data_IF_525001331294
#
_entry.id   IF_525001331294
#
_cell.length_a   1.000
_cell.length_b   1.000
_cell.length_c   1.000
_cell.angle_alpha   90.00
_cell.angle_beta   90.00
_cell.angle_gamma   90.00
#
_symmetry.space_group_name_H-M   'P 1'
#
loop_
_entity.id
_entity.type
_entity.pdbx_description
1 polymer ?
#
# COMPACT_ATOMS: atom_id res chain seq x y z
N UNK A 1 -11.47 -33.13 -17.05
CA UNK A 1 -11.98 -32.69 -18.41
C UNK A 1 -12.73 -34.22 -18.41
N UNK A 2 -13.38 -33.82 -19.78
CA UNK A 2 -14.04 -35.08 -20.15
C UNK A 2 -13.36 -36.25 -20.68
N UNK A 3 -11.97 -36.00 -21.12
CA UNK A 3 -11.11 -37.31 -21.24
C UNK A 3 -10.25 -37.77 -20.36
N UNK A 4 -10.89 -37.42 -18.79
CA UNK A 4 -10.21 -37.99 -17.44
C UNK A 4 -9.14 -37.30 -17.24
N UNK A 5 -8.08 -35.97 -18.72
CA UNK A 5 -7.08 -35.47 -18.21
C UNK A 5 -7.49 -34.40 -16.87
N UNK A 6 -6.50 -34.40 -15.66
CA UNK A 6 -6.83 -33.61 -15.03
C UNK A 6 -5.84 -32.43 -15.20
N UNK A 7 -6.75 -30.47 -14.76
CA UNK A 7 -6.25 -29.43 -15.51
C UNK A 7 -6.00 -28.57 -14.46
N UNK A 8 -5.19 -27.31 -14.17
CA UNK A 8 -4.94 -26.85 -13.03
C UNK A 8 -5.91 -26.19 -12.66
N UNK A 9 -6.28 -25.49 -11.46
CA UNK A 9 -7.26 -25.00 -11.31
C UNK A 9 -7.32 -23.76 -9.87
N UNK A 10 -7.78 -22.85 -10.10
CA UNK A 10 -7.71 -21.97 -9.54
C UNK A 10 -8.40 -21.64 -8.81
N UNK A 11 -7.53 -20.95 -7.44
CA UNK A 11 -8.22 -20.79 -5.91
C UNK A 11 -7.50 -21.86 -5.28
N UNK A 12 -7.11 -23.29 -5.96
CA UNK A 12 -5.98 -24.36 -4.86
C UNK A 12 -6.09 -23.88 -3.56
N UNK A 13 -5.30 -23.16 -3.09
CA UNK A 13 -4.93 -22.85 -2.08
C UNK A 13 -5.77 -22.39 -1.21
N UNK A 14 -6.97 -21.55 -1.72
CA UNK A 14 -8.31 -21.45 -1.15
C UNK A 14 -8.83 -22.77 -0.12
N UNK A 15 -8.67 -23.63 -1.28
CA UNK A 15 -9.94 -25.27 -1.07
C UNK A 15 -8.88 -25.60 -0.16
N UNK A 16 -7.87 -25.39 -0.17
CA UNK A 16 -6.32 -26.44 1.19
C UNK A 16 -6.79 -25.98 2.08
N UNK A 17 -6.67 -24.95 2.47
CA UNK A 17 -7.40 -24.21 3.62
C UNK A 17 -8.03 -24.53 4.34
N UNK A 18 -9.17 -24.30 3.60
CA UNK A 18 -10.47 -24.81 3.62
C UNK A 18 -10.35 -26.52 4.45
N UNK A 19 -9.59 -27.40 3.34
CA UNK A 19 -9.47 -29.13 4.12
C UNK A 19 -9.25 -28.78 4.60
N UNK A 20 -8.12 -28.24 5.61
CA UNK A 20 -7.29 -28.39 6.71
C UNK A 20 -8.26 -27.79 7.82
N UNK A 21 -9.31 -26.51 7.47
CA UNK A 21 -9.59 -26.40 8.83
C UNK A 21 -10.38 -27.41 9.10
N UNK A 22 -10.88 -28.22 7.95
CA UNK A 22 -12.09 -29.36 7.86
C UNK A 22 -11.58 -30.38 8.27
N UNK A 23 -9.90 -30.47 8.88
CA UNK A 23 -9.27 -31.57 9.11
C UNK A 23 -8.79 -32.72 7.93
N UNK A 24 -8.76 -32.40 6.71
CA UNK A 24 -8.47 -33.07 5.65
C UNK A 24 -6.99 -32.70 4.99
N UNK A 25 -6.44 -33.89 5.48
CA UNK A 25 -5.22 -33.68 5.25
C UNK A 25 -4.54 -33.81 4.04
N UNK A 26 -5.15 -34.75 3.48
CA UNK A 26 -4.03 -34.87 2.21
C UNK A 26 -5.46 -34.43 0.88
N UNK A 27 -4.53 -34.22 0.09
CA UNK A 27 -5.46 -33.81 -1.33
C UNK A 27 -4.95 -34.25 -2.24
N UNK A 28 -5.33 -34.61 -3.35
CA UNK A 28 -5.04 -35.06 -5.17
C UNK A 28 -5.58 -34.15 -5.57
N UNK A 29 -4.89 -33.58 -6.51
CA UNK A 29 -4.93 -32.54 -7.74
C UNK A 29 -3.72 -32.66 -8.87
N UNK A 30 -4.15 -31.96 -9.82
CA UNK A 30 -3.37 -31.75 -11.02
C UNK A 30 -1.78 -31.37 -10.30
N UNK A 31 -1.13 -32.23 -11.33
CA UNK A 31 0.11 -32.04 -11.30
C UNK A 31 0.56 -30.61 -11.20
N UNK A 32 -0.11 -29.43 -11.90
CA UNK A 32 0.49 -28.33 -12.15
C UNK A 32 -0.13 -27.38 -10.59
N UNK A 33 -0.43 -28.05 -9.53
CA UNK A 33 -1.04 -27.47 -8.57
C UNK A 33 -0.03 -27.72 -7.34
N UNK A 34 0.52 -29.11 -7.59
CA UNK A 34 1.33 -29.80 -6.46
C UNK A 34 2.23 -28.72 -5.84
N UNK A 35 3.02 -28.21 -6.46
CA UNK A 35 4.09 -27.32 -6.03
C UNK A 35 3.59 -25.96 -4.81
N UNK A 36 2.50 -25.73 -5.38
CA UNK A 36 1.88 -24.75 -4.54
C UNK A 36 1.49 -25.05 -2.90
N UNK A 37 0.89 -26.25 -2.98
CA UNK A 37 0.49 -27.03 -2.02
C UNK A 37 1.40 -27.42 -0.97
N UNK A 38 2.89 -27.88 -1.62
CA UNK A 38 3.82 -27.94 -0.78
C UNK A 38 4.34 -27.35 0.13
N UNK A 39 4.16 -25.67 0.11
CA UNK A 39 4.67 -24.72 1.31
C UNK A 39 3.28 -24.74 2.22
N UNK A 40 2.53 -25.90 2.19
CA UNK A 40 1.33 -26.32 3.64
C UNK A 40 1.72 -27.20 4.57
N UNK A 41 3.06 -27.43 5.56
CA UNK A 41 3.69 -28.44 5.92
C UNK A 41 2.67 -29.03 6.65
N UNK A 42 1.30 -28.69 6.63
CA UNK A 42 0.09 -30.06 7.64
C UNK A 42 -0.89 -30.44 6.12
N UNK A 43 -0.20 -30.60 5.07
CA UNK A 43 -1.12 -30.97 3.72
C UNK A 43 -0.63 -32.02 3.02
N UNK A 44 -0.37 -32.89 3.11
CA UNK A 44 0.22 -34.27 1.97
C UNK A 44 -0.66 -33.41 0.83
N UNK A 45 -0.09 -33.41 -0.10
CA UNK A 45 -0.74 -33.27 -1.80
C UNK A 45 0.01 -34.18 -2.39
N UNK A 46 -0.88 -35.33 -3.35
CA UNK A 46 -0.80 -35.72 -4.66
C UNK A 46 -1.13 -35.53 -5.66
N UNK A 47 0.22 -35.33 -6.51
CA UNK A 47 -0.02 -35.01 -8.26
C UNK A 47 -0.43 -35.77 -8.90
N UNK A 48 -1.46 -35.83 -10.16
CA UNK A 48 -1.42 -36.62 -11.08
C UNK A 48 -2.03 -35.66 -12.51
N UNK A 49 -1.74 -36.28 -13.52
CA UNK A 49 -1.87 -36.29 -14.84
C UNK A 49 -3.40 -36.43 -15.40
N UNK A 50 -3.92 -37.68 -14.82
CA UNK A 50 -5.39 -38.42 -15.25
C UNK A 50 -5.80 -38.80 -13.58
N UNK A 51 -7.47 -39.06 -14.48
CA UNK A 51 -8.20 -39.92 -13.04
C UNK A 51 -7.57 -40.93 -12.81
N UNK A 52 -6.80 -41.83 -13.92
CA UNK A 52 -6.66 -42.82 -13.59
C UNK A 52 -5.40 -42.80 -12.77
N UNK A 53 -4.69 -42.11 -12.54
CA UNK A 53 -3.24 -41.79 -11.77
C UNK A 53 -3.82 -41.50 -10.26
N UNK A 54 -4.49 -40.73 -10.31
CA UNK A 54 -5.32 -40.16 -9.21
C UNK A 54 -5.90 -41.62 -8.27
N UNK A 55 -6.58 -43.04 -9.15
CA UNK A 55 -6.96 -44.34 -8.68
C UNK A 55 -5.76 -45.43 -7.97
N UNK A 56 -4.58 -45.08 -9.12
CA UNK A 56 -3.20 -45.80 -8.70
C UNK A 56 -2.75 -44.70 -7.27
N UNK A 57 -2.64 -44.11 -7.03
CA UNK A 57 -2.57 -42.94 -5.95
C UNK A 57 -3.16 -43.47 -4.44
N UNK A 58 -4.28 -43.09 -4.80
CA UNK A 58 -5.44 -43.73 -3.71
C UNK A 58 -4.62 -44.90 -3.45
N UNK A 59 -4.71 -46.46 -4.12
CA UNK A 59 -4.75 -47.66 -3.87
C UNK A 59 -2.65 -47.75 -3.74
N UNK A 60 -2.01 -47.10 -3.81
CA UNK A 60 -0.11 -47.32 -3.49
C UNK A 60 0.16 -45.50 -3.23
N UNK A 61 -0.07 -44.83 -2.56
CA UNK A 61 0.43 -43.70 -1.85
C UNK A 61 1.88 -43.22 -1.96
N UNK A 62 2.91 -43.92 -1.76
CA UNK A 62 3.89 -44.53 -1.35
C UNK A 62 5.35 -44.48 -2.31
N UNK A 63 3.87 -44.82 -4.04
CA UNK A 63 4.95 -45.05 -4.90
C UNK A 63 4.94 -44.22 -5.52
N UNK A 64 4.57 -42.57 -5.50
CA UNK A 64 4.10 -42.00 -6.79
C UNK A 64 4.48 -40.48 -5.62
N UNK A 65 5.11 -40.42 -4.79
CA UNK A 65 5.62 -39.14 -3.90
C UNK A 65 6.52 -38.51 -5.46
N UNK A 66 5.56 -37.02 -5.26
CA UNK A 66 6.38 -36.26 -6.23
C UNK A 66 7.61 -35.27 -5.08
N UNK A 67 8.96 -35.43 -5.93
CA UNK A 67 9.56 -35.05 -5.22
C UNK A 67 9.58 -34.34 -5.24
N UNK A 68 9.56 -33.02 -3.69
CA UNK A 68 9.71 -31.95 -3.35
C UNK A 68 11.08 -30.77 -4.49
N UNK A 69 10.09 -30.17 -5.19
CA UNK A 69 10.64 -29.16 -5.83
C UNK A 69 11.32 -28.00 -4.44
N UNK A 70 12.63 -27.85 -4.94
CA UNK A 70 13.47 -27.33 -3.79
C UNK A 70 12.79 -25.76 -4.58
N UNK A 71 12.04 -24.91 -3.29
CA UNK A 71 11.77 -24.16 -3.55
C UNK A 71 13.01 -22.67 -3.74
N UNK A 72 13.29 -22.87 -4.93
CA UNK A 72 14.36 -21.40 -4.83
C UNK A 72 13.99 -20.56 -4.56
N UNK A 73 13.81 -19.90 -3.76
CA UNK A 73 12.85 -19.03 -3.17
C UNK A 73 14.43 -17.58 -3.40
N UNK A 74 15.53 -17.88 -3.84
CA UNK A 74 16.16 -16.73 -4.14
C UNK A 74 15.69 -16.22 -6.01
N UNK A 75 14.42 -15.47 -5.30
CA UNK A 75 14.25 -14.75 -6.30
C UNK A 75 15.05 -12.89 -5.98
N UNK A 76 16.37 -13.59 -5.62
CA UNK A 76 17.08 -12.33 -5.81
C UNK A 76 17.57 -11.67 -7.02
N UNK A 77 15.77 -11.65 -7.49
CA UNK A 77 16.20 -10.76 -8.98
C UNK A 77 16.46 -9.28 -8.09
N UNK A 78 17.62 -9.12 -8.58
CA UNK A 78 18.33 -7.17 -8.08
C UNK A 78 17.04 -6.74 -8.80
N UNK A 79 16.17 -5.88 -7.66
CA UNK A 79 15.46 -4.78 -8.89
C UNK A 79 16.11 -3.84 -9.22
N UNK A 80 16.18 -3.93 -10.60
CA UNK A 80 16.93 -2.66 -11.24
C UNK A 80 16.68 -1.44 -11.00
N UNK A 81 15.23 -1.18 -10.44
CA UNK A 81 14.99 0.30 -9.58
C UNK A 81 15.11 0.65 -8.24
N UNK A 82 15.86 1.42 -7.89
CA UNK A 82 16.72 2.11 -6.53
C UNK A 82 16.18 3.68 -6.59
N UNK A 83 16.36 3.63 -5.18
CA UNK A 83 15.57 5.28 -4.80
C UNK A 83 17.10 6.31 -4.89
N UNK A 84 18.06 5.65 -5.30
CA UNK A 84 19.42 6.21 -5.65
C UNK A 84 19.10 7.17 -7.12
N UNK A 85 18.09 5.96 -7.85
CA UNK A 85 17.58 6.91 -9.54
C UNK A 85 17.08 8.14 -9.34
N UNK A 86 16.75 8.06 -8.12
CA UNK A 86 16.08 9.95 -7.71
C UNK A 86 16.59 10.42 -7.26
N UNK A 87 16.95 11.63 -8.34
CA UNK A 87 17.80 13.09 -8.58
C UNK A 87 16.79 13.84 -7.21
N UNK A 88 17.65 14.25 -6.28
CA UNK A 88 16.70 14.94 -5.47
C UNK A 88 15.89 14.76 -4.24
N UNK A 89 14.55 15.30 -4.62
CA UNK A 89 13.36 14.73 -3.96
C UNK A 89 13.45 14.51 -2.36
N UNK A 90 14.38 15.07 -1.57
CA UNK A 90 14.66 14.79 0.01
C UNK A 90 13.64 14.66 0.57
N UNK A 91 12.76 15.84 0.18
CA UNK A 91 11.60 15.68 1.59
C UNK A 91 10.69 14.21 1.04
N UNK A 92 10.66 14.30 -0.61
CA UNK A 92 9.60 12.70 -1.29
C UNK A 92 10.10 11.88 -0.35
N UNK A 93 11.45 11.67 -0.67
CA UNK A 93 12.11 10.31 -0.04
C UNK A 93 11.79 9.95 1.73
N UNK A 94 11.97 11.00 2.04
CA UNK A 94 11.96 11.06 3.56
C UNK A 94 10.05 10.50 3.73
N UNK A 95 9.00 11.25 3.29
CA UNK A 95 8.06 10.98 3.46
C UNK A 95 7.50 9.31 3.02
N UNK A 96 8.47 9.15 1.94
CA UNK A 96 8.00 7.43 1.58
C UNK A 96 8.73 6.44 3.06
N UNK A 97 9.67 6.70 3.25
CA UNK A 97 10.43 5.56 5.04
C UNK A 97 9.26 6.36 5.70
N UNK A 98 8.48 7.18 6.11
CA UNK A 98 7.21 7.66 6.80
C UNK A 98 6.33 6.83 6.27
N UNK A 99 5.68 6.60 5.12
CA UNK A 99 4.76 6.20 4.82
C UNK A 99 4.72 4.52 5.02
N UNK A 100 6.48 3.59 4.58
CA UNK A 100 6.76 2.54 4.50
C UNK A 100 6.41 1.69 5.85
N UNK A 101 7.27 2.56 6.95
CA UNK A 101 7.33 2.47 8.41
C UNK A 101 6.03 2.63 9.15
N UNK A 102 5.37 3.23 8.61
CA UNK A 102 3.69 3.48 9.39
C UNK A 102 2.81 3.22 8.94
N UNK A 103 2.85 2.57 7.58
CA UNK A 103 1.65 2.00 6.74
C UNK A 103 0.74 3.63 6.53
N UNK A 104 1.01 4.63 5.98
CA UNK A 104 0.66 5.40 6.31
C UNK A 104 0.23 6.10 4.60
N UNK A 105 -1.03 6.21 4.15
CA UNK A 105 -1.44 7.04 2.72
C UNK A 105 -0.92 8.07 2.80
N UNK A 106 -0.39 8.13 1.30
CA UNK A 106 0.34 9.25 0.59
C UNK A 106 -0.37 10.37 -0.15
N UNK A 107 -0.35 11.39 -0.20
CA UNK A 107 -1.27 12.19 -1.34
C UNK A 107 0.67 12.98 -2.20
N UNK A 108 1.03 12.86 -3.17
CA UNK A 108 1.60 13.63 -4.26
C UNK A 108 0.73 14.50 -5.11
N UNK A 109 1.30 15.81 -5.27
CA UNK A 109 1.25 16.68 -5.70
C UNK A 109 2.72 17.50 -6.59
N UNK A 110 2.30 17.67 -7.61
CA UNK A 110 3.55 17.91 -8.74
C UNK A 110 3.22 18.26 -10.12
N UNK A 111 4.48 19.32 -10.93
CA UNK A 111 3.94 19.26 -12.43
C UNK A 111 4.52 17.62 -13.00
N UNK A 112 3.97 17.87 -14.12
CA UNK A 112 3.94 16.57 -14.94
C UNK A 112 5.61 16.63 -15.27
N UNK A 113 6.00 15.49 -14.84
CA UNK A 113 7.81 15.35 -15.27
C UNK A 113 8.28 15.14 -13.93
N UNK A 114 7.42 15.51 -12.49
CA UNK A 114 8.24 15.78 -11.31
C UNK A 114 9.24 15.08 -10.26
N UNK A 115 8.74 13.54 -11.43
CA UNK A 115 8.98 12.33 -10.70
C UNK A 115 8.06 11.38 -9.71
N UNK A 116 7.29 12.18 -9.67
CA UNK A 116 6.17 11.38 -8.66
C UNK A 116 5.73 9.93 -8.77
N UNK A 117 5.75 8.88 -10.29
CA UNK A 117 5.50 7.85 -10.34
C UNK A 117 6.62 7.37 -10.17
N UNK A 118 8.51 7.82 -10.32
CA UNK A 118 9.44 7.16 -9.48
C UNK A 118 9.45 6.81 -8.09
N UNK A 119 8.97 8.00 -7.76
CA UNK A 119 8.79 7.72 -5.37
C UNK A 119 7.71 6.67 -5.92
N UNK A 120 6.65 6.50 -6.07
CA UNK A 120 5.89 5.51 -5.81
C UNK A 120 6.06 3.98 -5.92
N UNK A 121 6.71 3.93 -7.65
CA UNK A 121 7.23 2.48 -7.87
C UNK A 121 8.07 2.03 -7.46
N UNK A 122 8.94 2.98 -6.49
CA UNK A 122 10.15 2.54 -5.37
C UNK A 122 9.90 2.21 -4.20
N UNK A 123 8.94 2.58 -3.93
CA UNK A 123 8.04 1.63 -2.76
C UNK A 123 8.32 0.76 -1.89
N UNK A 124 7.93 -0.51 -3.26
CA UNK A 124 7.54 -1.38 -2.66
C UNK A 124 9.41 -2.10 -2.41
N UNK A 125 10.15 -1.23 -2.76
CA UNK A 125 11.36 -1.92 -2.07
C UNK A 125 12.11 -2.10 -1.22
N UNK A 126 11.51 -0.83 -0.78
CA UNK A 126 12.24 -0.52 1.08
C UNK A 126 10.84 -0.90 2.12
N UNK A 127 9.91 -1.35 1.53
CA UNK A 127 8.78 -2.08 2.50
C UNK A 127 9.77 -3.73 3.52
N UNK A 128 9.36 -4.02 4.14
CA UNK A 128 9.84 -5.23 4.77
C UNK A 128 9.53 -6.45 4.43
N UNK A 129 9.97 -7.49 4.01
CA UNK A 129 9.70 -8.59 2.87
C UNK A 129 8.51 -8.93 3.98
N UNK A 130 7.29 -9.78 3.45
CA UNK A 130 6.19 -10.42 3.45
C UNK A 130 6.34 -11.45 4.47
N UNK A 131 5.65 -11.71 5.92
CA UNK A 131 6.03 -12.51 6.71
C UNK A 131 4.98 -13.92 5.66
N UNK A 132 5.57 -15.10 6.22
CA UNK A 132 4.73 -16.23 5.84
C UNK A 132 3.45 -16.13 5.82
N UNK A 133 2.42 -15.76 6.59
CA UNK A 133 1.21 -15.40 6.57
C UNK A 133 0.52 -14.32 5.79
N UNK A 134 1.54 -13.46 5.40
CA UNK A 134 0.93 -12.35 3.92
C UNK A 134 1.69 -12.83 2.82
N UNK A 135 2.19 -14.16 2.65
CA UNK A 135 2.61 -14.17 1.14
C UNK A 135 1.53 -15.23 0.89
N UNK A 136 1.44 -16.11 2.11
CA UNK A 136 0.13 -16.95 1.82
C UNK A 136 -1.04 -16.71 1.28
N UNK A 137 -1.67 -15.14 2.21
CA UNK A 137 -2.78 -15.11 2.17
C UNK A 137 -2.56 -14.01 0.43
N UNK A 138 -1.94 -13.19 0.31
CA UNK A 138 -1.73 -13.06 -0.63
C UNK A 138 -1.35 -13.65 -1.89
N UNK A 139 -0.59 -14.62 -1.88
CA UNK A 139 -1.06 -15.78 -2.86
C UNK A 139 -2.22 -16.26 -2.54
N UNK A 140 -3.29 -16.57 -2.11
CA UNK A 140 -4.35 -16.77 -2.00
C UNK A 140 -5.21 -16.29 -3.12
N UNK A 141 -5.18 -14.89 -3.14
CA UNK A 141 -5.50 -13.24 -3.37
C UNK A 141 -5.20 -13.44 -5.01
N UNK A 142 -4.29 -13.70 -5.26
CA UNK A 142 -3.53 -13.83 -6.93
C UNK A 142 -3.86 -15.13 -7.37
N UNK A 143 -4.33 -16.05 -6.99
CA UNK A 143 -4.79 -17.26 -6.83
C UNK A 143 -6.19 -18.01 -7.72
N UNK A 144 -6.65 -16.72 -6.91
CA UNK A 144 -8.39 -16.93 -6.75
C UNK A 144 -8.68 -15.88 -8.38
N UNK A 145 -7.50 -15.09 -8.27
CA UNK A 145 -8.09 -14.02 -9.23
C UNK A 145 -7.32 -14.78 -11.03
N UNK A 146 -6.26 -15.93 -11.17
CA UNK A 146 -5.90 -16.46 -12.20
C UNK A 146 -4.83 -15.78 -12.64
N UNK A 147 -3.92 -14.94 -11.72
CA UNK A 147 -2.66 -14.02 -12.01
C UNK A 147 -1.41 -14.71 -11.25
N UNK A 148 -1.33 -16.24 -11.08
CA UNK A 148 -0.16 -16.22 -10.24
C UNK A 148 0.65 -16.98 -12.00
N UNK A 149 1.67 -16.41 -12.05
CA UNK A 149 2.36 -16.65 -13.64
C UNK A 149 3.62 -17.75 -13.26
N UNK A 150 4.36 -18.06 -11.81
CA UNK A 150 4.58 -19.24 -11.54
C UNK A 150 3.81 -19.99 -10.59
N UNK A 151 3.58 -21.08 -10.25
CA UNK A 151 3.09 -22.15 -8.80
C UNK A 151 3.77 -21.99 -7.74
N UNK A 152 3.89 -20.70 -7.21
CA UNK A 152 5.29 -20.30 -5.90
C UNK A 152 4.02 -18.87 -5.49
N UNK A 153 4.69 -19.06 -4.35
CA UNK A 153 3.93 -18.29 -3.43
C UNK A 153 4.76 -16.84 -3.59
N UNK A 154 3.91 -15.40 -3.80
CA UNK A 154 4.67 -14.39 -4.02
C UNK A 154 5.10 -13.82 -2.82
N UNK A 155 6.57 -13.43 -3.39
CA UNK A 155 7.60 -12.74 -1.85
C UNK A 155 7.72 -11.65 -2.55
N UNK A 156 7.25 -10.87 -3.16
CA UNK A 156 7.41 -9.37 -3.41
C UNK A 156 5.99 -8.88 -3.17
N UNK A 157 5.98 -7.76 -2.50
CA UNK A 157 4.99 -7.16 -2.44
C UNK A 157 4.38 -6.46 -3.37
N UNK A 158 2.95 -6.61 -3.56
CA UNK A 158 2.13 -5.89 -4.68
C UNK A 158 2.29 -4.84 -5.03
N UNK A 159 2.68 -4.20 -6.81
CA UNK A 159 2.39 -2.68 -6.60
C UNK A 159 1.34 -2.66 -8.09
N UNK A 160 0.19 -2.13 -7.59
CA UNK A 160 -0.96 -2.05 -8.79
C UNK A 160 -1.04 -0.80 -8.87
N UNK A 161 -1.04 -0.25 -10.02
CA UNK A 161 -1.52 0.73 -10.86
C UNK A 161 -2.39 1.07 -11.64
N UNK A 162 -3.44 0.38 -11.63
CA UNK A 162 -4.84 0.32 -12.28
C UNK A 162 -4.45 2.07 -13.36
N UNK A 163 -4.69 1.86 -14.42
CA UNK A 163 -5.47 3.03 -15.39
C UNK A 163 -6.36 3.98 -15.34
N UNK A 164 -6.60 5.30 -15.37
CA UNK A 164 -7.66 6.09 -14.96
C UNK A 164 -9.16 5.60 -15.81
N UNK A 165 -9.08 4.82 -16.72
CA UNK A 165 -10.21 3.86 -17.95
C UNK A 165 -10.57 3.16 -17.16
N UNK A 166 -10.31 3.02 -16.02
CA UNK A 166 -10.10 1.42 -15.28
C UNK A 166 -11.79 1.54 -14.47
N UNK A 167 -13.03 0.19 -15.14
CA UNK A 167 -14.00 0.07 -14.49
C UNK A 167 -14.13 0.00 -13.07
N UNK A 168 -15.05 0.29 -12.55
CA UNK A 168 -15.41 0.25 -10.89
C UNK A 168 -15.16 -1.20 -10.56
N UNK A 169 -15.92 -1.77 -11.47
CA UNK A 169 -15.76 -3.63 -11.38
C UNK A 169 -13.66 -4.16 -11.34
N UNK A 170 -13.34 -3.39 -12.04
CA UNK A 170 -11.84 -3.70 -12.16
C UNK A 170 -11.11 -3.51 -11.28
N UNK A 171 -11.41 -2.07 -10.34
CA UNK A 171 -11.43 -1.44 -9.33
C UNK A 171 -11.42 -2.22 -7.94
N UNK A 172 -12.88 -2.59 -8.18
CA UNK A 172 -13.45 -2.96 -6.47
C UNK A 172 -13.30 -4.89 -6.73
N UNK A 173 -13.51 -5.25 -7.88
CA UNK A 173 -13.64 -6.44 -7.83
C UNK A 173 -14.80 -6.92 -8.26
N UNK A 174 -15.75 -8.05 -8.79
CA UNK A 174 -16.98 -8.45 -9.35
C UNK A 174 -17.18 -9.67 -10.25
N UNK A 175 -17.94 -9.08 -10.73
CA UNK A 175 -18.31 -9.74 -12.60
C UNK A 175 -18.95 -11.61 -11.95
N UNK A 176 -19.02 -12.11 -13.40
CA UNK A 176 -19.86 -13.47 -13.01
C UNK A 176 -18.86 -14.35 -11.48
N UNK A 177 -18.00 -14.18 -11.68
CA UNK A 177 -17.37 -15.03 -10.76
C UNK A 177 -16.61 -14.48 -9.24
N UNK A 178 -17.12 -13.39 -8.96
CA UNK A 178 -16.67 -12.89 -8.07
C UNK A 178 -15.19 -12.05 -7.62
N UNK A 179 -14.17 -11.85 -8.67
CA UNK A 179 -13.15 -11.63 -8.82
C UNK A 179 -12.52 -10.52 -8.13
N UNK A 180 -11.38 -10.75 -7.58
CA UNK A 180 -10.68 -10.12 -6.48
C UNK A 180 -10.49 -8.47 -7.59
N UNK A 181 -10.37 -7.32 -7.54
CA UNK A 181 -10.36 -5.74 -8.23
C UNK A 181 -9.22 -6.03 -7.92
N UNK A 182 -8.33 -4.75 -8.34
CA UNK A 182 -7.12 -3.88 -8.06
C UNK A 182 -6.99 -3.33 -6.74
N UNK A 183 -7.86 -3.29 -5.98
CA UNK A 183 -7.79 -2.69 -4.94
C UNK A 183 -7.21 -3.68 -3.54
N UNK A 184 -7.52 -5.25 -3.86
CA UNK A 184 -7.67 -6.37 -2.99
C UNK A 184 -5.92 -6.97 -3.80
N UNK A 185 -5.98 -7.14 -4.98
CA UNK A 185 -4.66 -7.25 -6.31
C UNK A 185 -3.65 -6.71 -5.06
N UNK A 186 -3.39 -5.64 -4.55
CA UNK A 186 -2.41 -4.42 -4.01
C UNK A 186 -2.50 -4.77 -2.51
N UNK A 187 -3.09 -5.99 -1.99
CA UNK A 187 -2.95 -6.25 -0.49
C UNK A 187 -1.68 -6.61 -0.16
N UNK A 188 -1.19 -6.29 1.10
CA UNK A 188 0.09 -6.09 1.66
C UNK A 188 1.29 -5.54 0.75
N UNK A 189 0.92 -4.45 -0.23
CA UNK A 189 1.66 -4.09 -1.12
C UNK A 189 1.11 -2.29 -1.01
N UNK A 190 1.02 -2.31 -2.19
CA UNK A 190 0.73 -0.79 -2.83
C UNK A 190 -0.27 -0.53 -3.53
N UNK A 191 -1.05 -0.21 -3.46
CA UNK A 191 -2.15 0.85 -4.76
C UNK A 191 -1.78 2.22 -5.20
N UNK A 192 -1.16 2.72 -6.42
CA UNK A 192 -0.92 3.76 -6.68
C UNK A 192 -2.00 3.93 -7.92
N UNK A 193 -2.50 5.12 -7.41
CA UNK A 193 -3.73 5.89 -8.56
C UNK A 193 -3.28 6.96 -9.11
N UNK A 194 -2.19 6.92 -10.53
CA UNK A 194 -1.49 8.25 -11.06
C UNK A 194 -3.09 9.34 -11.19
N UNK A 195 -2.69 10.52 -11.39
CA UNK A 195 -3.31 11.20 -12.34
C UNK A 195 -4.64 10.68 -11.65
N UNK A 196 -4.74 11.13 -10.35
CA UNK A 196 -6.09 10.27 -9.38
C UNK A 196 -7.25 11.57 -9.94
N UNK A 197 -7.21 12.87 -10.01
CA UNK A 197 -8.28 13.71 -10.51
C UNK A 197 -8.99 13.15 -12.01
N UNK A 198 -7.97 12.28 -12.62
CA UNK A 198 -8.56 11.86 -14.31
C UNK A 198 -9.94 10.77 -13.81
N UNK A 199 -9.53 9.90 -12.68
CA UNK A 199 -10.91 9.12 -12.57
C UNK A 199 -12.12 9.76 -12.33
N UNK A 200 -12.87 8.90 -12.61
CA UNK A 200 -14.46 8.99 -12.26
C UNK A 200 -14.57 9.54 -11.02
N UNK A 201 -15.42 10.47 -9.91
CA UNK A 201 -15.26 10.32 -8.56
C UNK A 201 -15.94 9.04 -8.50
N UNK A 202 -16.72 8.48 -8.47
CA UNK A 202 -17.25 7.39 -7.79
C UNK A 202 -16.17 6.09 -7.90
N UNK A 203 -15.13 5.97 -8.16
CA UNK A 203 -14.14 4.99 -8.45
C UNK A 203 -13.42 5.58 -7.10
N UNK A 204 -13.19 6.84 -7.09
CA UNK A 204 -12.52 6.98 -6.22
C UNK A 204 -13.17 7.16 -4.89
N UNK A 205 -14.37 7.25 -4.43
CA UNK A 205 -15.20 7.33 -3.55
C UNK A 205 -15.43 5.69 -2.84
N UNK A 206 -15.27 4.71 -4.07
CA UNK A 206 -15.20 3.03 -3.30
C UNK A 206 -13.84 3.16 -2.94
N UNK A 207 -12.58 3.83 -2.98
CA UNK A 207 -11.68 3.52 -1.89
C UNK A 207 -12.05 3.76 -0.64
N UNK A 208 -13.14 4.66 -0.40
CA UNK A 208 -13.36 4.89 1.18
C UNK A 208 -13.56 3.71 2.46
N UNK A 209 -14.35 3.02 1.93
CA UNK A 209 -14.02 1.61 2.87
C UNK A 209 -12.74 0.88 2.72
N UNK A 210 -12.21 0.81 1.97
CA UNK A 210 -10.95 0.02 2.19
C UNK A 210 -10.01 1.11 3.39
N UNK A 211 -9.74 2.12 2.88
CA UNK A 211 -8.82 2.89 3.44
C UNK A 211 -9.47 2.73 4.90
N UNK A 212 -10.07 2.71 5.42
CA UNK A 212 -10.46 2.76 6.98
C UNK A 212 -10.70 1.30 7.46
N UNK A 213 -11.69 0.27 6.59
CA UNK A 213 -11.78 -1.14 7.05
C UNK A 213 -10.88 -2.39 7.01
N UNK A 214 -9.79 -1.79 5.87
CA UNK A 214 -8.52 -2.63 5.48
C UNK A 214 -9.49 -4.08 4.81
N UNK A 215 -11.01 -4.01 4.35
CA UNK A 215 -11.64 -4.91 4.10
C UNK A 215 -12.52 -3.94 2.64
N UNK A 216 -13.06 -4.95 1.73
CA UNK A 216 -14.11 -4.44 0.85
C UNK A 216 -15.10 -5.49 0.37
N UNK A 217 -15.82 -5.13 0.34
CA UNK A 217 -17.19 -6.25 0.54
C UNK A 217 -17.51 -6.43 -1.44
N UNK A 218 -17.86 -7.29 -2.09
CA UNK A 218 -17.94 -7.50 -3.34
C UNK A 218 -19.41 -7.89 -3.05
N UNK A 219 -20.50 -7.49 -3.57
CA UNK A 219 -21.66 -7.99 -3.49
C UNK A 219 -22.21 -9.01 -4.95
N UNK A 220 -23.33 -9.54 -4.80
CA UNK A 220 -23.43 -10.61 -5.79
C UNK A 220 -25.47 -10.37 -5.64
N UNK A 221 -25.70 -10.75 -6.64
CA UNK A 221 -27.49 -10.97 -6.51
C UNK A 221 -27.67 -12.21 -5.42
N UNK A 222 -26.81 -13.19 -4.90
CA UNK A 222 -27.14 -13.90 -3.78
C UNK A 222 -26.23 -14.20 -2.88
N UNK A 223 -25.12 -13.62 -2.76
CA UNK A 223 -23.91 -13.31 -2.26
C UNK A 223 -22.89 -12.07 -1.89
N UNK A 224 -22.74 -12.34 -1.12
CA UNK A 224 -21.69 -11.17 -0.36
C UNK A 224 -20.76 -12.14 -0.09
N UNK A 225 -19.39 -11.44 -0.72
CA UNK A 225 -17.97 -11.96 -0.29
C UNK A 225 -17.07 -10.20 0.35
N UNK A 226 -16.44 -11.01 1.02
CA UNK A 226 -15.01 -9.90 1.76
C UNK A 226 -13.99 -10.67 1.14
N UNK A 227 -13.60 -8.99 1.08
CA UNK A 227 -12.15 -9.50 0.51
C UNK A 227 -10.85 -8.20 1.70
N UNK A 228 -9.64 -9.07 1.84
CA UNK A 228 -8.77 -8.07 2.51
C UNK A 228 -8.16 -7.23 1.56
N UNK A 229 -8.08 -6.17 1.93
CA UNK A 229 -7.86 -4.85 1.57
C UNK A 229 -7.03 -3.82 2.14
N UNK A 230 -5.85 -4.35 3.22
CA UNK A 230 -4.85 -3.99 3.91
C UNK A 230 -3.31 -3.51 3.03
N UNK A 231 -3.55 -2.18 2.04
CA UNK A 231 -2.41 -1.84 1.61
C UNK A 231 -2.03 -0.26 1.80
N UNK A 232 -0.58 0.29 1.17
CA UNK A 232 -0.36 1.50 1.00
C UNK A 232 -0.90 1.83 -0.37
N UNK A 233 -2.29 3.06 -0.12
CA UNK A 233 -2.67 3.86 -0.74
C UNK A 233 -1.87 5.38 -1.24
N UNK A 234 -1.34 5.58 -2.81
CA UNK A 234 -0.77 6.59 -3.02
C UNK A 234 -1.21 6.98 -4.30
N UNK A 235 -1.90 8.50 -4.11
CA UNK A 235 -2.48 9.52 -4.69
C UNK A 235 -1.46 10.47 -5.49
N UNK A 236 -1.71 10.42 -6.64
CA UNK A 236 -0.86 11.00 -7.41
C UNK A 236 -1.57 12.15 -8.31
N UNK A 237 -1.04 13.42 -8.26
CA UNK A 237 -1.86 14.55 -8.86
C UNK A 237 -1.21 15.81 -9.50
N UNK A 238 -1.64 16.25 -10.56
CA UNK A 238 -1.12 17.45 -10.97
C UNK A 238 -1.61 18.30 -10.13
N UNK A 239 -1.03 20.06 -9.79
CA UNK A 239 -1.72 20.43 -9.38
C UNK A 239 -2.66 21.52 -10.03
N UNK A 240 -3.50 21.52 -11.31
CA UNK A 240 -4.43 21.68 -11.65
C UNK A 240 -4.22 21.12 -13.41
N UNK A 241 -5.35 21.44 -13.88
CA UNK A 241 -5.60 20.27 -15.71
C UNK A 241 -4.50 21.01 -16.35
N UNK A 242 -3.83 21.83 -16.41
CA UNK A 242 -2.41 22.10 -17.39
C UNK A 242 -1.21 21.89 -16.90
N UNK A 243 -1.16 21.51 -15.15
CA UNK A 243 0.01 20.96 -14.54
C UNK A 243 0.80 22.08 -13.97
N UNK A 244 0.32 23.60 -14.23
CA UNK A 244 1.73 24.04 -13.95
C UNK A 244 1.22 25.10 -12.85
N UNK A 245 0.23 25.39 -12.25
CA UNK A 245 -0.45 26.20 -11.28
C UNK A 245 0.93 25.69 -9.80
N UNK A 246 1.13 27.14 -9.61
CA UNK A 246 2.50 27.19 -8.78
C UNK A 246 3.91 27.06 -9.26
N UNK A 247 4.04 26.35 -10.31
CA UNK A 247 5.26 26.23 -11.49
C UNK A 247 6.04 27.30 -11.30
N UNK A 248 7.11 28.15 -10.76
CA UNK A 248 7.89 28.95 -10.86
C UNK A 248 8.33 29.23 -12.41
N UNK A 249 8.41 28.63 -13.67
CA UNK A 249 8.96 28.10 -14.80
C UNK A 249 8.00 28.43 -15.63
N UNK A 250 6.71 28.02 -15.54
CA UNK A 250 5.98 28.24 -16.47
C UNK A 250 4.40 28.44 -15.40
N UNK A 251 3.90 29.52 -16.50
CA UNK A 251 2.30 29.65 -15.93
C UNK A 251 1.34 29.39 -16.30
N UNK A 252 0.71 29.33 -15.25
CA UNK A 252 -0.60 28.79 -15.06
C UNK A 252 -1.61 29.49 -15.99
N UNK A 253 -2.19 28.64 -16.88
CA UNK A 253 -3.56 29.15 -17.89
C UNK A 253 -5.05 28.80 -17.37
N UNK A 254 -4.95 27.68 -16.59
CA UNK A 254 -5.94 27.89 -15.75
C UNK A 254 -6.87 28.74 -15.25
N UNK A 255 -8.19 28.84 -15.12
CA UNK A 255 -9.49 30.16 -14.75
C UNK A 255 -9.46 29.62 -13.30
N UNK A 256 -9.65 30.31 -12.25
CA UNK A 256 -10.22 30.10 -11.23
C UNK A 256 -11.46 28.64 -10.85
N UNK A 257 -12.13 28.81 -11.54
CA UNK A 257 -12.93 28.01 -11.77
C UNK A 257 -13.11 26.83 -12.09
N UNK A 258 -11.86 26.53 -13.49
CA UNK A 258 -11.47 25.26 -13.24
C UNK A 258 -10.69 24.64 -12.31
N UNK A 259 -9.84 25.55 -11.71
CA UNK A 259 -8.97 25.52 -10.76
C UNK A 259 -9.73 24.75 -9.46
N UNK A 260 -10.80 24.93 -9.03
CA UNK A 260 -11.87 24.94 -7.94
C UNK A 260 -12.72 23.59 -8.59
N UNK A 261 -12.81 23.12 -9.91
CA UNK A 261 -14.14 21.84 -9.92
C UNK A 261 -12.69 21.13 -10.23
N UNK A 262 -11.11 21.06 -10.90
CA UNK A 262 -10.32 19.83 -10.34
C UNK A 262 -10.02 19.75 -8.99
N UNK A 263 -9.70 20.76 -8.20
CA UNK A 263 -9.30 20.04 -6.67
C UNK A 263 -10.47 19.04 -6.20
N UNK A 264 -11.79 19.94 -6.27
CA UNK A 264 -12.98 19.29 -5.83
C UNK A 264 -13.08 17.98 -6.55
N UNK A 265 -12.41 17.15 -8.08
CA UNK A 265 -12.72 16.01 -8.14
C UNK A 265 -12.28 14.66 -7.06
N UNK A 266 -11.48 15.28 -6.27
CA UNK A 266 -11.17 14.35 -5.17
C UNK A 266 -12.05 14.74 -4.09
N UNK A 267 -12.67 13.78 -3.42
CA UNK A 267 -13.51 14.43 -2.14
C UNK A 267 -12.89 14.80 -1.14
N UNK A 268 -13.57 15.56 -0.32
CA UNK A 268 -12.68 15.61 0.70
C UNK A 268 -12.74 14.06 2.36
N UNK A 269 -13.84 13.48 2.00
CA UNK A 269 -13.72 12.44 3.12
C UNK A 269 -12.23 11.28 2.00
N UNK A 270 -12.00 11.55 1.45
CA UNK A 270 -11.01 10.90 0.78
C UNK A 270 -9.57 11.28 1.07
N UNK A 271 -9.61 12.76 0.94
CA UNK A 271 -8.23 13.31 1.77
C UNK A 271 -8.14 13.27 2.98
N UNK A 272 -9.45 13.40 3.93
CA UNK A 272 -9.09 12.72 5.08
C UNK A 272 -8.90 11.41 5.62
N UNK A 273 -8.87 10.70 4.68
CA UNK A 273 -8.21 9.32 5.15
C UNK A 273 -6.42 9.09 4.75
N UNK A 274 -5.91 10.13 3.81
CA UNK A 274 -4.47 10.35 3.32
C UNK A 274 -3.77 11.19 4.78
N UNK A 275 -2.75 10.54 4.97
CA UNK A 275 -1.95 10.86 6.23
C UNK A 275 -0.97 11.75 5.53
N UNK A 276 -0.46 11.80 4.56
CA UNK A 276 0.53 12.56 4.28
C UNK A 276 0.76 13.18 2.85
N UNK A 277 0.72 14.73 3.35
CA UNK A 277 0.32 15.31 1.86
C UNK A 277 2.39 15.81 1.22
N UNK A 278 2.79 15.82 -0.03
CA UNK A 278 4.13 15.88 -0.40
C UNK A 278 3.38 16.62 -1.61
N UNK A 279 4.72 18.03 -1.78
CA UNK A 279 4.38 18.69 -3.08
C UNK A 279 5.86 18.43 -3.70
N UNK A 280 5.86 17.72 -4.73
CA UNK A 280 7.46 16.95 -5.26
C UNK A 280 7.18 18.22 -6.81
N UNK A 281 8.11 19.10 -6.64
CA UNK A 281 8.74 19.53 -7.58
C UNK A 281 9.64 19.34 -8.42
N UNK A 282 9.63 19.75 -9.62
CA UNK A 282 10.77 18.79 -10.89
C UNK A 282 12.47 19.61 -10.16
N UNK A 283 12.99 18.42 -9.96
CA UNK A 283 14.05 18.57 -9.98
C UNK A 283 14.60 19.76 -10.57
N UNK A 284 16.20 20.42 -9.94
CA UNK A 284 16.94 21.32 -10.71
C UNK A 284 17.66 20.87 -11.69
N UNK A 285 18.52 21.56 -12.69
CA UNK A 285 19.48 20.99 -13.42
C UNK A 285 20.58 20.70 -12.52
N UNK A 286 20.90 21.40 -11.62
CA UNK A 286 22.08 21.22 -10.52
C UNK A 286 22.03 19.65 -10.24
N UNK A 287 20.66 19.41 -9.49
CA UNK A 287 20.08 17.78 -9.05
C UNK A 287 20.33 16.69 -9.97
N UNK A 288 20.19 17.28 -11.71
CA UNK A 288 20.04 16.13 -12.54
C UNK A 288 21.99 15.87 -12.72
N UNK A 289 22.48 16.92 -12.74
CA UNK A 289 24.06 16.62 -12.82
C UNK A 289 24.68 16.02 -11.73
N UNK A 290 24.29 16.88 -10.85
CA UNK A 290 25.32 15.95 -9.31
C UNK A 290 24.65 14.95 -9.43
N UNK A 291 25.45 13.13 -9.64
CA UNK A 291 25.62 12.05 -9.16
C UNK A 291 25.69 12.19 -7.82
N UNK A 292 25.25 12.77 -6.82
CA UNK A 292 25.61 12.32 -5.31
C UNK A 292 25.38 11.07 -5.02
N UNK A 293 26.86 10.73 -4.51
CA UNK A 293 27.22 9.55 -3.88
C UNK A 293 26.77 9.27 -2.45
N UNK A 294 26.40 10.42 -1.96
CA UNK A 294 25.44 10.45 -1.09
C UNK A 294 23.66 10.56 -0.72
N UNK A 295 23.28 10.31 -1.79
CA UNK A 295 21.69 9.84 -2.06
C UNK A 295 21.56 8.55 -1.40
N UNK A 296 20.42 8.32 -0.96
CA UNK A 296 19.82 7.67 0.04
C UNK A 296 19.14 6.23 -1.18
N UNK A 297 20.40 4.87 -0.90
CA UNK A 297 20.03 4.11 -1.54
C UNK A 297 18.40 3.48 -1.10
N UNK A 298 17.87 2.19 -1.48
CA UNK A 298 16.52 2.01 -1.20
C UNK A 298 17.34 0.68 0.15
N UNK A 299 18.32 0.05 0.21
CA UNK A 299 18.56 -0.17 0.89
C UNK A 299 18.81 -0.03 2.23
N UNK A 300 19.42 1.71 2.34
CA UNK A 300 19.63 2.43 3.88
C UNK A 300 18.08 2.90 4.18
N UNK A 301 17.47 3.39 3.21
CA UNK A 301 15.92 3.48 3.52
C UNK A 301 14.97 2.36 3.92
N UNK A 302 15.68 1.08 3.58
CA UNK A 302 14.72 -0.32 4.12
C UNK A 302 15.28 -0.47 5.18
N UNK A 303 16.64 -0.43 6.33
CA UNK A 303 17.10 -0.43 7.15
C UNK A 303 16.20 0.59 8.13
N UNK A 304 16.33 1.54 7.71
CA UNK A 304 15.38 2.77 8.77
C UNK A 304 14.02 2.78 8.46
N UNK A 305 13.42 2.00 7.29
CA UNK A 305 12.13 1.04 8.01
C UNK A 305 11.79 -0.37 8.96
N UNK A 306 12.64 -0.94 8.50
CA UNK A 306 12.76 -1.93 9.75
C UNK A 306 12.89 -1.99 10.90
N UNK A 307 13.72 -0.09 11.16
CA UNK A 307 13.79 -0.41 12.65
C UNK A 307 12.55 1.03 13.35
N UNK A 308 12.19 1.51 12.55
CA UNK A 308 10.78 1.86 13.26
C UNK A 308 9.52 0.47 13.17
N UNK A 309 9.57 0.09 12.35
CA UNK A 309 8.75 -1.18 12.33
C UNK A 309 9.10 -2.00 13.34
N UNK A 310 10.49 -2.50 13.55
CA UNK A 310 10.50 -3.33 15.35
C UNK A 310 10.16 -2.92 16.34
N UNK A 311 10.39 -1.26 16.20
CA UNK A 311 9.37 -0.24 17.44
C UNK A 311 8.13 -0.78 17.95
N UNK A 312 7.17 -0.47 16.74
CA UNK A 312 6.13 -1.08 16.88
C UNK A 312 5.54 -2.20 17.11
N UNK A 313 6.40 -3.28 16.10
CA UNK A 313 5.83 -4.65 16.80
C UNK A 313 6.32 -5.12 18.06
N UNK A 314 7.22 -4.40 18.82
CA UNK A 314 7.46 -4.29 20.38
C UNK A 314 6.25 -3.71 20.87
N UNK A 315 6.06 -2.12 20.53
CA UNK A 315 4.67 -1.78 21.34
C UNK A 315 3.56 -2.17 20.99
N UNK A 316 3.38 -3.03 20.19
CA UNK A 316 2.04 -3.69 19.56
C UNK A 316 1.70 -5.10 19.91
N UNK A 317 2.87 -5.50 20.41
CA UNK A 317 2.92 -7.14 20.89
C UNK A 317 1.66 -8.05 21.01
N UNK A 318 0.78 -7.11 21.65
CA UNK A 318 -0.73 -7.83 22.48
C UNK A 318 -1.59 -7.17 21.54
N UNK A 319 -1.47 -6.42 21.12
CA UNK A 319 -2.79 -6.04 19.58
C UNK A 319 -3.33 -6.48 18.56
N UNK A 320 -4.13 -6.07 18.00
CA UNK A 320 -4.66 -6.85 16.49
C UNK A 320 -3.83 -6.26 15.39
N UNK A 321 -3.48 -4.58 16.05
CA UNK A 321 -2.87 -4.22 14.74
C UNK A 321 -1.56 -3.95 15.04
N UNK A 322 -0.67 -3.68 13.94
CA UNK A 322 0.99 -4.00 14.07
C UNK A 322 1.54 -2.47 13.33
N UNK A 323 0.77 -1.90 13.14
CA UNK A 323 1.93 -0.46 12.21
C UNK A 323 1.17 0.83 12.88
N UNK A 324 1.50 2.11 13.37
CA UNK A 324 1.09 3.50 13.54
C UNK A 324 -0.47 3.49 12.58
N UNK A 325 0.12 3.51 11.68
CA UNK A 325 -1.14 3.66 10.12
C UNK A 325 -2.58 3.30 10.85
N UNK A 326 -2.61 1.94 11.54
CA UNK A 326 -3.65 1.25 11.97
C UNK A 326 -4.23 1.36 13.43
N UNK A 327 -3.61 2.01 13.93
CA UNK A 327 -3.99 2.52 15.23
C UNK A 327 -5.44 2.96 15.55
N UNK A 328 -6.44 2.74 16.27
CA UNK A 328 -7.65 3.53 16.31
C UNK A 328 -7.65 4.03 17.40
N UNK A 329 -9.10 5.30 17.37
CA UNK A 329 -9.07 6.76 17.53
C UNK A 329 -8.72 6.42 19.36
N UNK A 330 -9.08 5.54 19.74
CA UNK A 330 -9.05 5.10 21.67
C UNK A 330 -7.72 4.62 22.08
N UNK A 331 -6.87 4.03 21.09
CA UNK A 331 -5.52 3.83 21.31
C UNK A 331 -4.72 5.33 21.36
N UNK A 332 -4.71 5.82 20.51
CA UNK A 332 -3.54 6.85 20.25
C UNK A 332 -3.11 7.70 21.54
N UNK A 333 -4.03 7.80 22.17
CA UNK A 333 -3.66 8.44 23.46
C UNK A 333 -2.38 8.03 24.26
N UNK A 334 -2.85 6.85 24.66
CA UNK A 334 -2.20 5.94 25.36
C UNK A 334 -0.68 5.25 24.46
N UNK A 335 -0.56 5.22 23.48
CA UNK A 335 -0.18 4.35 22.31
C UNK A 335 1.20 5.04 22.06
N UNK A 336 0.63 6.18 21.58
CA UNK A 336 1.86 7.26 21.24
C UNK A 336 2.82 8.15 22.38
N UNK A 337 2.71 7.69 23.35
CA UNK A 337 3.95 8.26 24.83
C UNK A 337 4.10 9.36 23.95
N UNK A 338 2.97 10.49 24.13
CA UNK A 338 3.16 12.05 23.89
C UNK A 338 3.87 12.87 25.46
N UNK A 339 5.18 13.20 25.21
CA UNK A 339 5.63 14.31 26.29
C UNK A 339 4.39 15.41 26.67
N UNK A 340 4.58 15.50 27.86
CA UNK A 340 3.87 16.42 28.58
C UNK A 340 4.45 17.84 27.63
N UNK A 341 5.59 18.27 27.69
CA UNK A 341 6.17 19.89 27.10
C UNK A 341 5.39 19.82 25.66
N UNK A 342 4.80 18.83 25.07
CA UNK A 342 4.12 18.53 23.40
C UNK A 342 2.78 18.91 23.52
N UNK A 343 2.03 19.26 24.87
CA UNK A 343 0.08 19.57 24.50
C UNK A 343 0.28 20.94 24.15
N UNK A 344 1.18 22.00 24.71
CA UNK A 344 0.95 23.18 24.08
C UNK A 344 1.23 23.80 23.31
N UNK A 345 2.28 22.88 22.37
CA UNK A 345 2.36 22.76 20.95
C UNK A 345 1.45 22.33 19.72
N UNK A 346 0.55 20.92 20.82
CA UNK A 346 -0.26 20.63 19.80
C UNK A 346 -1.47 21.15 19.90
N UNK A 347 -1.85 22.03 21.07
CA UNK A 347 -3.03 23.27 21.29
C UNK A 347 -3.31 24.04 20.24
N UNK A 348 -1.61 24.95 20.20
CA UNK A 348 -1.86 26.03 19.03
C UNK A 348 -1.81 25.46 17.67
N UNK A 349 -1.43 24.47 17.24
CA UNK A 349 -1.53 23.74 16.21
C UNK A 349 -3.04 23.40 15.62
N UNK A 350 -3.43 23.00 17.03
CA UNK A 350 -4.93 22.30 16.62
C UNK A 350 -5.96 23.76 16.21
N UNK A 351 -5.83 24.62 17.33
CA UNK A 351 -6.22 25.60 16.74
C UNK A 351 -6.15 26.63 15.87
N UNK A 352 -4.45 26.92 14.93
CA UNK A 352 -3.93 27.27 14.32
C UNK A 352 -4.21 26.81 13.04
N UNK A 353 -4.63 25.71 12.85
CA UNK A 353 -5.03 24.62 11.53
C UNK A 353 -6.58 24.34 11.18
N UNK A 354 -7.19 24.52 12.21
CA UNK A 354 -8.85 24.33 12.75
C UNK A 354 -8.53 22.93 12.23
N UNK A 355 -7.88 21.91 12.72
CA UNK A 355 -8.08 20.40 13.08
C UNK A 355 -9.39 20.03 13.25
N UNK A 356 -9.59 18.37 12.44
CA UNK A 356 -10.80 17.82 12.68
C UNK A 356 -10.12 16.85 13.83
N UNK A 357 -11.11 16.41 14.82
CA UNK A 357 -10.30 15.25 15.37
C UNK A 357 -9.54 14.01 14.74
N UNK A 358 -10.22 13.62 13.47
CA UNK A 358 -9.84 12.46 12.47
C UNK A 358 -8.01 13.59 12.38
N UNK A 359 -7.84 14.85 11.52
CA UNK A 359 -6.81 15.03 10.79
C UNK A 359 -6.00 15.29 12.07
N UNK A 360 -6.08 15.95 13.76
CA UNK A 360 -5.41 15.61 14.58
C UNK A 360 -4.88 14.15 15.03
N UNK A 361 -5.71 13.06 15.19
CA UNK A 361 -5.31 11.66 15.08
C UNK A 361 -4.26 11.07 14.39
N UNK A 362 -4.58 11.41 12.76
CA UNK A 362 -3.18 11.34 11.84
C UNK A 362 -2.30 12.18 12.10
N UNK A 363 -1.89 13.42 12.94
CA UNK A 363 -1.19 14.07 12.93
C UNK A 363 0.26 13.36 13.71
N UNK A 364 -0.93 12.64 15.03
CA UNK A 364 -0.54 12.15 16.20
C UNK A 364 0.55 10.73 15.68
N UNK A 365 -0.15 9.91 14.65
CA UNK A 365 -0.13 9.08 13.90
C UNK A 365 1.18 8.97 13.09
N UNK A 366 1.08 9.93 12.60
CA UNK A 366 2.43 10.58 11.77
C UNK A 366 3.74 10.84 12.92
N UNK A 367 3.35 11.51 13.58
CA UNK A 367 4.50 11.95 14.71
C UNK A 367 4.72 11.06 15.55
N UNK A 368 4.05 9.92 15.96
CA UNK A 368 4.64 8.39 15.90
C UNK A 368 5.53 7.79 15.68
N UNK A 369 5.05 7.72 14.21
CA UNK A 369 6.10 7.17 13.03
C UNK A 369 7.39 7.42 12.87
N UNK A 370 7.71 8.75 13.05
CA UNK A 370 8.37 9.74 12.75
C UNK A 370 9.47 9.16 14.52
N UNK A 371 9.04 9.68 15.23
CA UNK A 371 9.44 9.30 16.31
C UNK A 371 9.71 8.00 16.41
N UNK A 372 9.49 6.81 16.11
CA UNK A 372 10.13 5.58 16.21
C UNK A 372 11.23 5.31 14.82
N UNK A 373 11.01 6.15 13.75
CA UNK A 373 12.63 6.08 12.96
C UNK A 373 13.48 6.95 13.46
N UNK A 374 13.24 7.58 14.18
CA UNK A 374 14.66 8.71 15.05
C UNK A 374 15.25 7.53 16.76
N UNK A 375 14.42 6.34 16.79
CA UNK A 375 14.31 5.61 17.83
C UNK A 375 13.92 5.90 19.02
N UNK A 376 13.20 7.30 19.45
CA UNK A 376 12.57 7.95 20.13
C UNK A 376 11.43 7.01 21.12
N UNK A 377 11.39 6.93 22.77
CA UNK A 377 10.54 6.24 22.81
C UNK A 377 8.84 7.32 23.10
N UNK A 378 9.09 8.62 23.21
CA UNK A 378 8.19 9.67 23.06
C UNK A 378 8.26 10.46 21.77
N UNK A 379 6.94 11.24 21.65
CA UNK A 379 6.61 12.08 20.61
C UNK A 379 7.42 13.36 21.34
N UNK A 380 8.55 14.20 20.57
CA UNK A 380 8.89 15.27 20.75
C UNK A 380 8.49 16.41 20.47
N UNK A 381 8.63 17.64 20.51
CA UNK A 381 8.44 18.90 20.11
C UNK A 381 8.72 18.59 18.22
N UNK A 382 10.24 18.46 17.75
CA UNK A 382 10.62 18.03 16.71
C UNK A 382 9.94 17.30 15.77
N UNK A 383 9.47 16.11 16.60
CA UNK A 383 8.61 14.69 15.85
C UNK A 383 7.20 15.57 15.07
N UNK A 384 6.27 16.15 15.72
CA UNK A 384 5.57 17.00 15.60
C UNK A 384 5.51 18.13 14.46
N UNK A 385 6.75 18.76 14.78
CA UNK A 385 6.93 19.62 13.71
C UNK A 385 7.22 19.32 12.25
N UNK A 386 7.59 18.24 12.10
CA UNK A 386 8.01 16.90 10.91
C UNK A 386 7.10 16.68 10.77
N UNK A 387 6.17 15.99 11.31
CA UNK A 387 4.62 15.48 10.57
C UNK A 387 3.56 17.15 10.00
N UNK A 388 3.56 17.70 10.27
CA UNK A 388 3.33 19.36 10.44
C UNK A 388 3.42 19.41 8.97
N UNK A 389 4.58 19.41 8.37
CA UNK A 389 5.48 19.43 7.18
C UNK A 389 4.65 18.89 6.34
N UNK A 390 3.97 17.58 6.65
CA UNK A 390 2.84 16.32 5.45
C UNK A 390 1.98 16.87 5.82
N UNK A 391 1.25 17.68 7.19
CA UNK A 391 -1.03 18.01 6.88
C UNK A 391 -1.05 18.82 5.84
N UNK A 392 0.10 19.89 5.41
CA UNK A 392 -0.68 20.87 4.61
C UNK A 392 -1.25 20.32 3.45
N UNK A 393 -2.64 20.95 3.00
CA UNK A 393 -2.78 20.28 1.74
C UNK A 393 -2.39 21.62 0.80
N UNK A 394 -1.69 21.02 -0.19
CA UNK A 394 -0.74 22.12 -1.26
C UNK A 394 -2.01 23.16 -2.09
N UNK A 395 -3.45 22.45 -2.32
CA UNK A 395 -4.46 23.24 -2.58
C UNK A 395 -5.04 24.42 -2.03
N UNK A 396 -4.98 24.53 -0.69
CA UNK A 396 -5.58 25.61 0.20
C UNK A 396 -4.29 26.73 0.20
N UNK A 397 -3.67 26.70 -0.48
CA UNK A 397 -2.20 28.06 -0.51
C UNK A 397 -2.76 29.35 -0.98
N UNK A 398 -4.04 29.20 -1.35
CA UNK A 398 -4.59 30.61 -2.15
C UNK A 398 -5.90 31.03 -1.14
N UNK A 399 -6.01 30.82 0.30
CA UNK A 399 -6.87 31.37 1.44
C UNK A 399 -5.94 31.54 2.59
N UNK A 400 -5.58 31.50 2.57
CA UNK A 400 -4.11 31.79 3.44
C UNK A 400 -3.00 33.13 3.15
N UNK A 401 -3.32 33.55 2.04
CA UNK A 401 -2.76 35.18 1.50
C UNK A 401 -3.26 36.19 1.31
N UNK A 402 -4.71 36.34 1.70
CA UNK A 402 -5.37 37.23 1.52
C UNK A 402 -5.67 38.23 2.64
N UNK A 403 -5.21 37.37 3.53
CA UNK A 403 -5.55 38.89 4.71
C UNK A 403 -4.41 38.96 5.85
N UNK A 404 -3.21 39.60 5.08
CA UNK A 404 -2.65 40.36 6.13
C UNK A 404 -1.95 41.32 5.13
N UNK A 405 -2.67 42.39 4.57
CA UNK A 405 -2.29 43.69 4.62
C UNK A 405 -2.15 44.35 5.75
N UNK A 406 -1.35 44.68 6.71
CA UNK A 406 -1.49 45.27 7.60
C UNK A 406 0.45 45.61 7.66
N UNK A 407 0.47 46.77 7.35
CA UNK A 407 1.44 48.11 7.56
C UNK A 407 1.65 48.07 8.66
N UNK A 408 3.15 48.26 9.00
CA UNK A 408 3.87 48.55 9.90
C UNK A 408 5.00 48.11 10.15
#
# INVERSE_FOLDING_TARGET
SLDGSLKKTQGILSMAMKALDDKLLTIFTSSDNVSLLHNIEAITSYGAHTLADIVKLVIRPDEYRVDTVDDDCNDAVNSLIDYKDVQGQELGKRAMVIAAAGVHHVMMIGPPGSGKTMLAERLPTILPPLSWEERLETTRIHDVAGLLEKNTLIAKRPFRCPHHTATLASIIGGGSNAKPGEITLAHKGVLFIDEAPEFPRYVLDALRQPLESHMITVNRLQNSYDYPADFICILAANPCPCGYYGDPHKECVCSSTELERYQHKISGPILDRIDLFILVERPSFNDMLCMDSDSMSSADMKQLVEQGRQMQLERFQDQPFKSNGALPHGAIRELCNIRDDCWGLLGDVYERFHFTGRSFDRLLKVSRTIADLDGSLYIENEHISEAMMYRHIPYHVSRIGVHDGATV
#
